data_IF_913486595089
#
_entry.id   IF_913486595089
#
_cell.length_a   1.000
_cell.length_b   1.000
_cell.length_c   1.000
_cell.angle_alpha   90.00
_cell.angle_beta   90.00
_cell.angle_gamma   90.00
#
_symmetry.space_group_name_H-M   'P 1'
#
loop_
_entity.id
_entity.type
_entity.pdbx_description
1 polymer ?
#
# COMPACT_ATOMS: atom_id res chain seq x y z
N UNK A 1 8.24 -30.89 -1.23
CA UNK A 1 7.96 -29.17 -1.88
C UNK A 1 7.61 -28.43 -0.83
N UNK A 2 8.74 -27.13 -0.82
CA UNK A 2 8.23 -26.37 0.29
C UNK A 2 7.18 -25.46 0.21
N UNK A 3 6.35 -25.69 0.73
CA UNK A 3 4.63 -24.68 0.44
C UNK A 3 5.36 -23.00 1.14
N UNK A 4 5.80 -22.42 2.01
CA UNK A 4 6.21 -21.46 2.02
C UNK A 4 7.23 -20.73 1.00
N UNK A 5 8.05 -21.46 0.28
CA UNK A 5 8.93 -20.95 -0.89
C UNK A 5 8.06 -20.94 -2.17
N UNK A 6 7.21 -21.60 -1.97
CA UNK A 6 6.38 -21.98 -3.20
C UNK A 6 4.99 -20.46 -3.13
N UNK A 7 5.02 -19.99 -2.16
CA UNK A 7 4.06 -18.89 -1.86
C UNK A 7 5.16 -17.38 -2.58
N UNK A 8 6.08 -17.76 -1.74
CA UNK A 8 7.41 -16.24 -2.20
C UNK A 8 7.61 -16.28 -3.49
N UNK A 9 8.17 -17.77 -3.81
CA UNK A 9 8.10 -17.73 -5.48
C UNK A 9 7.24 -17.07 -6.16
N UNK A 10 5.93 -17.46 -5.67
CA UNK A 10 4.74 -16.66 -7.06
C UNK A 10 4.97 -15.44 -6.61
N UNK A 11 4.89 -14.65 -5.16
CA UNK A 11 4.93 -13.45 -5.07
C UNK A 11 6.12 -12.16 -5.69
N UNK A 12 7.39 -12.86 -5.64
CA UNK A 12 8.36 -12.98 -6.86
C UNK A 12 8.42 -12.57 -7.80
N UNK A 13 7.25 -13.51 -8.24
CA UNK A 13 7.29 -13.97 -10.13
C UNK A 13 6.50 -12.71 -10.49
N UNK A 14 5.03 -12.40 -9.21
CA UNK A 14 4.07 -10.86 -9.63
C UNK A 14 4.92 -9.76 -9.86
N UNK A 15 6.27 -9.84 -8.69
CA UNK A 15 6.56 -8.35 -8.13
C UNK A 15 7.41 -8.28 -9.30
N UNK A 16 8.61 -9.15 -9.74
CA UNK A 16 9.66 -8.96 -10.58
C UNK A 16 9.24 -8.75 -12.20
N UNK A 17 7.64 -9.80 -12.90
CA UNK A 17 7.14 -9.45 -14.06
C UNK A 17 6.19 -8.79 -14.16
N UNK A 18 5.37 -8.25 -13.31
CA UNK A 18 3.89 -7.31 -13.79
C UNK A 18 3.92 -5.82 -12.71
N UNK A 19 4.19 -6.13 -11.47
CA UNK A 19 4.01 -5.04 -10.63
C UNK A 19 5.32 -3.85 -11.07
N UNK A 20 6.44 -4.45 -10.72
CA UNK A 20 7.91 -3.57 -10.62
C UNK A 20 8.30 -2.80 -12.14
N UNK A 21 7.66 -3.56 -13.28
CA UNK A 21 8.27 -3.30 -14.45
C UNK A 21 7.00 -1.77 -15.31
N UNK A 22 5.80 -1.57 -13.90
CA UNK A 22 4.81 -1.17 -14.70
C UNK A 22 5.07 0.30 -13.61
N UNK A 23 5.75 0.11 -12.09
CA UNK A 23 6.51 1.79 -11.64
C UNK A 23 7.83 2.13 -12.25
N UNK A 24 8.31 1.29 -13.44
CA UNK A 24 9.25 2.29 -13.69
C UNK A 24 9.84 3.21 -14.61
N UNK A 25 10.16 4.07 -14.83
CA UNK A 25 9.84 5.74 -15.03
C UNK A 25 8.65 6.37 -14.57
N UNK A 26 8.51 5.87 -13.07
CA UNK A 26 7.25 6.79 -12.39
C UNK A 26 7.66 7.98 -11.67
N UNK A 27 7.45 9.13 -11.68
CA UNK A 27 8.30 10.18 -11.18
C UNK A 27 7.52 10.59 -9.70
N UNK A 28 7.74 11.54 -8.63
CA UNK A 28 7.36 11.58 -7.44
C UNK A 28 6.18 12.43 -7.60
N UNK A 29 5.86 13.68 -8.82
CA UNK A 29 4.96 14.14 -9.40
C UNK A 29 3.91 13.15 -9.75
N UNK A 30 3.91 12.08 -10.54
CA UNK A 30 3.01 10.83 -10.59
C UNK A 30 2.43 9.93 -9.50
N UNK A 31 4.03 10.07 -8.84
CA UNK A 31 3.09 9.41 -7.41
C UNK A 31 2.34 10.03 -6.52
N UNK A 32 2.05 11.09 -6.42
CA UNK A 32 1.64 11.98 -5.85
C UNK A 32 0.47 13.04 -6.20
N UNK A 33 0.06 12.58 -7.55
CA UNK A 33 -0.90 13.29 -7.97
C UNK A 33 -2.16 13.22 -7.54
N UNK A 34 -2.80 14.05 -7.08
CA UNK A 34 -4.24 14.33 -7.43
C UNK A 34 -4.96 14.65 -7.98
N UNK A 35 -5.79 13.91 -8.55
CA UNK A 35 -6.78 13.90 -9.97
C UNK A 35 -8.15 15.14 -9.25
N UNK A 36 -8.15 14.62 -8.35
CA UNK A 36 -9.36 15.54 -8.23
C UNK A 36 -9.17 16.25 -6.68
N UNK A 37 -9.35 17.61 -5.80
CA UNK A 37 -9.06 17.95 -4.69
C UNK A 37 -10.01 16.84 -3.96
N UNK A 38 -9.18 16.77 -2.59
CA UNK A 38 -9.57 15.61 -1.45
C UNK A 38 -9.70 14.37 -1.80
N UNK A 39 -8.56 14.01 -2.60
CA UNK A 39 -7.85 12.68 -2.63
C UNK A 39 -7.33 12.52 -1.15
N UNK A 40 -7.71 11.25 -0.86
CA UNK A 40 -6.81 10.60 -0.06
C UNK A 40 -5.21 9.83 -0.77
N UNK A 41 -4.40 11.10 0.32
CA UNK A 41 -2.54 10.54 -0.13
C UNK A 41 -1.81 10.26 0.97
N UNK A 42 -0.66 10.32 0.96
CA UNK A 42 0.14 10.38 2.16
C UNK A 42 0.83 11.72 2.37
N UNK A 43 1.14 12.15 3.56
CA UNK A 43 1.08 13.67 3.91
C UNK A 43 2.64 13.38 4.00
N UNK A 44 3.43 14.96 3.85
CA UNK A 44 4.87 15.07 3.90
C UNK A 44 5.53 14.56 5.57
N UNK A 45 4.53 14.97 6.64
CA UNK A 45 4.57 14.27 7.64
C UNK A 45 4.52 12.28 7.89
N UNK A 46 4.30 12.18 6.95
CA UNK A 46 4.38 10.64 6.83
C UNK A 46 2.86 9.94 7.43
N UNK A 47 1.77 10.93 7.85
CA UNK A 47 0.59 10.24 8.09
C UNK A 47 -0.08 10.29 6.95
N UNK A 48 -0.98 9.02 6.75
CA UNK A 48 -1.82 8.81 5.84
C UNK A 48 -3.11 8.98 5.87
N UNK A 49 -4.41 9.48 4.67
CA UNK A 49 -5.38 9.68 5.02
C UNK A 49 -6.03 8.65 5.06
N UNK A 50 -7.23 8.68 5.95
CA UNK A 50 -8.17 7.76 5.85
C UNK A 50 -9.18 7.94 6.64
N UNK A 51 -10.46 7.20 6.72
CA UNK A 51 -11.74 7.44 7.84
C UNK A 51 -12.07 5.86 7.89
N UNK A 52 -12.72 5.72 9.11
CA UNK A 52 -13.45 4.50 9.50
C UNK A 52 -15.20 5.24 10.51
N UNK A 53 -16.47 4.76 9.49
CA UNK A 53 -16.16 4.15 8.46
C UNK A 53 -15.89 4.96 7.06
N UNK A 54 -15.41 4.40 6.26
CA UNK A 54 -15.57 5.15 5.05
C UNK A 54 -16.39 6.23 4.69
N UNK A 55 -16.13 7.08 3.82
CA UNK A 55 -17.36 8.20 3.22
C UNK A 55 -17.96 7.44 2.44
N UNK A 56 -19.68 8.52 2.10
CA UNK A 56 -19.80 7.65 0.61
C UNK A 56 -19.85 9.44 -0.37
N UNK A 57 -19.81 9.40 -1.15
CA UNK A 57 -18.99 8.62 -1.79
C UNK A 57 -17.49 8.33 -1.91
N UNK A 58 -17.04 6.94 -1.96
CA UNK A 58 -15.53 6.61 -1.64
C UNK A 58 -14.94 7.77 -2.21
N UNK A 59 -13.72 7.97 -1.61
CA UNK A 59 -12.82 9.14 -2.26
C UNK A 59 -11.99 8.71 -3.28
N UNK A 60 -11.41 9.33 -4.45
CA UNK A 60 -10.27 9.14 -4.81
C UNK A 60 -8.84 8.80 -4.73
N UNK A 61 -8.05 8.39 -4.38
CA UNK A 61 -6.85 7.86 -3.79
C UNK A 61 -5.69 8.48 -5.04
N UNK A 62 -4.52 8.54 -4.33
CA UNK A 62 -2.99 8.71 -5.29
C UNK A 62 -2.16 7.60 -5.47
N UNK A 63 -1.45 7.41 -6.19
CA UNK A 63 -0.64 6.13 -6.27
C UNK A 63 -0.21 5.61 -5.06
N UNK A 64 0.55 7.12 -4.13
CA UNK A 64 1.49 6.64 -3.04
C UNK A 64 0.18 5.96 -2.05
N UNK A 65 -1.08 6.70 -1.85
CA UNK A 65 -1.85 5.99 -0.98
C UNK A 65 -2.22 4.42 -1.43
N UNK A 66 -2.14 3.71 -2.83
CA UNK A 66 -2.85 2.84 -2.75
C UNK A 66 -1.44 1.63 -2.43
N UNK A 67 -0.46 2.30 -2.55
CA UNK A 67 0.69 1.49 -2.58
C UNK A 67 1.21 1.66 -0.75
N UNK A 68 1.11 2.52 0.06
CA UNK A 68 0.91 2.59 1.20
C UNK A 68 -0.56 1.65 1.77
N UNK A 69 -1.27 1.85 1.23
CA UNK A 69 -2.37 0.66 2.06
C UNK A 69 -1.92 -0.68 1.75
N UNK A 70 -1.31 -1.15 0.34
CA UNK A 70 -1.14 -2.49 0.48
C UNK A 70 -0.34 -2.73 1.09
N UNK A 71 1.03 -2.25 1.50
CA UNK A 71 2.20 -2.28 2.48
C UNK A 71 1.59 -2.32 3.83
N UNK A 72 0.95 -1.44 4.09
CA UNK A 72 0.33 -1.35 5.71
C UNK A 72 -0.62 -2.04 5.96
N UNK A 73 -2.00 -1.96 5.08
CA UNK A 73 -3.09 -2.54 5.09
C UNK A 73 -3.16 -3.94 5.10
N UNK A 74 -2.55 -4.39 4.01
CA UNK A 74 -2.11 -5.94 3.66
C UNK A 74 -1.39 -6.69 4.02
N UNK A 75 0.13 -6.05 4.06
CA UNK A 75 1.01 -6.64 4.92
C UNK A 75 1.62 -6.76 5.88
N UNK A 76 1.82 -5.19 6.44
CA UNK A 76 2.28 -5.09 7.79
C UNK A 76 1.18 -5.34 8.81
N UNK A 77 0.09 -5.37 8.57
CA UNK A 77 -1.25 -5.45 9.77
C UNK A 77 -1.04 -7.01 9.95
N UNK A 78 -1.41 -7.53 9.00
CA UNK A 78 -1.25 -9.17 8.89
C UNK A 78 -0.37 -9.47 9.37
N UNK A 79 0.87 -9.07 9.16
CA UNK A 79 2.23 -9.93 9.97
C UNK A 79 1.89 -9.80 10.88
N UNK A 80 1.72 -8.29 11.74
CA UNK A 80 1.65 -8.53 13.07
C UNK A 80 0.32 -9.51 13.43
N UNK A 81 -0.90 -9.43 13.24
CA UNK A 81 -1.77 -9.97 13.12
C UNK A 81 -1.70 -11.56 13.43
N UNK A 82 -1.42 -12.21 12.67
CA UNK A 82 -1.18 -13.47 12.22
C UNK A 82 -0.22 -14.26 12.24
N UNK A 83 1.18 -13.62 12.63
CA UNK A 83 2.55 -13.88 12.65
C UNK A 83 3.57 -13.54 13.66
N UNK A 84 2.86 -12.70 14.71
CA UNK A 84 3.89 -11.64 15.64
C UNK A 84 4.32 -10.97 15.04
N UNK A 85 5.15 -10.14 13.88
CA UNK A 85 5.67 -9.29 13.65
C UNK A 85 5.11 -7.97 14.46
N UNK A 86 6.04 -7.00 14.01
CA UNK A 86 5.20 -5.54 14.81
C UNK A 86 4.22 -4.85 14.98
N UNK A 87 4.07 -4.05 15.68
CA UNK A 87 2.48 -3.67 15.35
C UNK A 87 2.47 -2.87 14.57
N UNK A 88 1.70 -2.11 13.53
CA UNK A 88 1.35 -1.65 12.59
C UNK A 88 -0.39 -1.26 12.16
N UNK A 89 -0.24 -0.17 11.88
CA UNK A 89 -1.19 0.56 11.78
C UNK A 89 -1.60 1.95 11.39
N UNK A 90 -2.38 2.59 10.41
CA UNK A 90 -2.38 3.70 9.90
C UNK A 90 -2.03 4.96 10.52
N UNK A 91 -1.61 5.15 11.94
CA UNK A 91 -1.16 6.01 12.83
C UNK A 91 0.15 5.37 13.03
N UNK A 92 0.72 4.58 13.24
CA UNK A 92 1.93 3.62 14.33
C UNK A 92 2.90 3.52 13.20
N UNK A 93 2.41 3.43 11.55
CA UNK A 93 3.27 3.15 10.70
C UNK A 93 4.96 4.67 10.45
#
# INVERSE_FOLDING_TARGET
MNIPELFADQLDFHWTHQLRPRLTGLTDDEYLWEPVPGCWTVRRDGSIDYAYPPPEPAPFTTIAWRLAHVIIGVLAMRNHSHFGGPEATYDTW
#
